data_IF_754264127495
#
_entry.id   IF_754264127495
#
_cell.length_a   1.000
_cell.length_b   1.000
_cell.length_c   1.000
_cell.angle_alpha   90.00
_cell.angle_beta   90.00
_cell.angle_gamma   90.00
#
_symmetry.space_group_name_H-M   'P 1'
#
loop_
_entity.id
_entity.type
_entity.pdbx_description
1 polymer ?
#
# COMPACT_ATOMS: atom_id res chain seq x y z
N UNK A 1 -33.65 -38.90 27.80
CA UNK A 1 -32.13 -39.42 28.31
C UNK A 1 -31.02 -38.45 27.72
N UNK A 2 -30.88 -37.71 28.74
CA UNK A 2 -29.58 -36.62 28.39
C UNK A 2 -28.45 -37.28 28.25
N UNK A 3 -27.29 -37.43 26.91
CA UNK A 3 -26.06 -37.41 26.68
C UNK A 3 -24.99 -36.55 26.95
N UNK A 4 -24.97 -36.26 28.53
CA UNK A 4 -23.77 -35.23 28.37
C UNK A 4 -22.52 -35.55 27.59
N UNK A 5 -22.06 -34.96 26.65
CA UNK A 5 -20.41 -35.27 26.34
C UNK A 5 -19.64 -34.14 26.91
N UNK A 6 -18.85 -34.93 27.83
CA UNK A 6 -17.69 -33.79 28.42
C UNK A 6 -16.44 -33.99 27.33
N UNK A 7 -16.41 -32.88 27.08
CA UNK A 7 -14.89 -32.53 26.26
C UNK A 7 -14.14 -32.62 27.06
N UNK A 8 -13.00 -33.17 26.77
CA UNK A 8 -11.91 -33.40 27.49
C UNK A 8 -11.11 -32.31 26.46
N UNK A 9 -10.41 -31.17 27.88
CA UNK A 9 -9.70 -30.27 28.15
C UNK A 9 -7.93 -30.69 27.84
N UNK A 10 -7.61 -30.62 27.15
CA UNK A 10 -5.93 -31.22 26.65
C UNK A 10 -5.16 -30.19 26.92
N UNK A 11 -4.64 -30.92 28.06
CA UNK A 11 -3.43 -30.25 29.01
C UNK A 11 -2.39 -29.76 27.91
N UNK A 12 -1.90 -28.08 27.30
CA UNK A 12 -0.39 -27.66 27.10
C UNK A 12 0.62 -28.39 27.94
N UNK A 13 1.84 -29.18 27.47
CA UNK A 13 2.41 -28.82 28.32
C UNK A 13 3.16 -27.56 28.11
N UNK A 14 4.11 -27.40 29.37
CA UNK A 14 4.74 -25.93 29.69
C UNK A 14 5.82 -25.84 28.97
N UNK A 15 5.97 -24.67 28.41
CA UNK A 15 7.50 -24.37 27.97
C UNK A 15 8.43 -23.61 29.18
N UNK A 16 9.67 -24.65 29.26
CA UNK A 16 10.88 -24.26 30.24
C UNK A 16 11.30 -23.37 29.79
N UNK A 17 12.13 -22.32 30.83
CA UNK A 17 12.88 -21.16 30.39
C UNK A 17 14.43 -21.60 29.79
N UNK A 18 14.50 -21.09 28.81
CA UNK A 18 15.57 -20.99 28.07
C UNK A 18 16.65 -20.45 28.60
N UNK A 19 17.74 -21.03 28.40
CA UNK A 19 19.16 -20.57 28.91
C UNK A 19 19.72 -19.39 28.36
N UNK A 20 20.34 -18.56 29.39
CA UNK A 20 21.10 -18.04 29.09
C UNK A 20 21.31 -16.27 28.65
N UNK A 21 21.12 -15.60 29.11
CA UNK A 21 21.26 -13.52 29.09
C UNK A 21 22.49 -13.98 29.20
N UNK A 22 23.90 -13.01 28.21
CA UNK A 22 25.22 -12.88 28.62
C UNK A 22 24.92 -11.50 29.82
N UNK A 23 25.78 -11.62 30.63
CA UNK A 23 25.92 -10.57 31.75
C UNK A 23 26.81 -9.83 31.26
N UNK A 24 26.15 -8.10 31.22
CA UNK A 24 26.92 -6.65 30.95
C UNK A 24 26.99 -5.86 29.69
N UNK A 25 25.90 -5.16 29.64
CA UNK A 25 26.16 -3.66 29.22
C UNK A 25 25.88 -2.59 29.99
N UNK A 26 26.30 -1.96 30.89
CA UNK A 26 26.08 -0.88 31.73
C UNK A 26 25.96 0.13 30.70
N UNK A 27 24.97 1.33 30.47
CA UNK A 27 25.23 2.23 30.09
C UNK A 27 25.94 3.50 30.94
N UNK A 28 27.17 3.77 30.68
CA UNK A 28 27.54 5.02 31.17
C UNK A 28 27.24 6.28 31.20
N UNK A 29 26.65 6.56 31.61
CA UNK A 29 26.63 8.03 31.91
C UNK A 29 27.67 9.26 31.39
N UNK A 30 27.70 10.44 31.33
CA UNK A 30 27.97 11.59 31.29
C UNK A 30 29.28 11.79 32.52
N UNK A 31 30.14 11.28 32.38
CA UNK A 31 30.52 11.39 33.60
C UNK A 31 31.56 13.14 33.35
N UNK A 32 31.89 13.68 33.96
CA UNK A 32 32.22 15.43 34.39
C UNK A 32 33.63 15.27 34.04
N UNK A 33 34.10 16.49 33.48
CA UNK A 33 35.98 16.76 33.23
C UNK A 33 36.13 17.40 34.61
N UNK A 34 37.45 16.68 34.84
CA UNK A 34 38.47 17.53 35.79
C UNK A 34 38.87 19.00 35.29
N UNK A 35 39.02 19.88 36.19
CA UNK A 35 39.66 21.01 35.79
C UNK A 35 41.23 21.05 35.82
N UNK A 36 41.76 21.50 34.81
CA UNK A 36 43.25 21.59 35.19
C UNK A 36 43.48 22.99 35.42
N UNK A 37 44.42 23.37 36.55
CA UNK A 37 44.78 24.16 37.34
C UNK A 37 45.97 24.85 36.22
N UNK A 38 46.24 26.16 36.15
CA UNK A 38 47.01 27.12 35.54
C UNK A 38 48.47 26.62 35.93
N UNK A 39 49.20 26.52 34.83
CA UNK A 39 50.68 25.89 34.42
C UNK A 39 51.20 27.58 33.97
N UNK A 40 52.15 28.04 35.06
CA UNK A 40 53.18 29.03 34.61
C UNK A 40 54.08 28.72 33.75
N UNK A 41 54.34 29.58 32.47
CA UNK A 41 55.82 29.79 32.12
C UNK A 41 56.02 28.60 30.90
N UNK A 42 55.98 29.54 29.87
CA UNK A 42 56.59 29.02 28.31
C UNK A 42 56.72 30.72 27.44
N UNK A 43 57.97 30.71 26.70
CA UNK A 43 58.42 31.83 26.15
C UNK A 43 57.79 32.14 24.87
N UNK A 44 57.40 33.59 24.87
CA UNK A 44 57.19 34.18 23.57
C UNK A 44 57.99 33.91 22.34
N UNK A 45 57.55 33.01 21.29
CA UNK A 45 58.65 32.49 20.19
C UNK A 45 57.90 32.82 18.97
N UNK A 46 57.98 34.12 18.11
CA UNK A 46 57.60 34.08 16.26
C UNK A 46 56.46 33.71 15.91
N UNK A 47 55.94 35.00 15.40
CA UNK A 47 54.78 35.02 14.78
C UNK A 47 54.60 34.44 13.37
N UNK A 48 53.98 33.43 13.68
CA UNK A 48 53.17 32.80 12.22
C UNK A 48 53.03 33.43 11.18
N UNK A 49 53.02 33.71 9.85
CA UNK A 49 52.34 34.73 9.10
C UNK A 49 50.80 34.06 8.76
N UNK A 50 49.98 34.95 8.15
CA UNK A 50 48.75 34.58 8.13
C UNK A 50 48.36 33.41 7.20
N UNK A 51 47.54 32.44 7.50
CA UNK A 51 47.48 31.01 6.76
C UNK A 51 45.93 31.84 5.58
N UNK A 52 46.18 31.47 4.36
CA UNK A 52 44.97 31.93 3.92
C UNK A 52 43.77 31.18 4.61
N UNK A 53 42.91 31.56 4.27
CA UNK A 53 41.84 30.92 4.70
C UNK A 53 41.25 30.27 3.59
N UNK A 54 41.42 29.02 4.16
CA UNK A 54 40.60 27.73 3.44
C UNK A 54 39.28 27.86 3.32
N UNK A 55 38.51 28.28 2.09
CA UNK A 55 37.32 28.23 1.72
C UNK A 55 37.04 26.71 1.43
N UNK A 56 35.31 25.52 2.32
CA UNK A 56 35.46 24.58 2.23
C UNK A 56 34.98 24.32 0.77
N UNK A 57 35.36 23.86 0.49
CA UNK A 57 35.07 23.27 -1.29
C UNK A 57 33.76 22.60 -0.86
N UNK A 58 32.62 22.74 -2.07
CA UNK A 58 31.28 21.93 -1.70
C UNK A 58 31.61 20.34 -1.34
N UNK A 59 31.48 20.27 0.16
CA UNK A 59 30.94 18.95 -0.08
C UNK A 59 30.77 17.71 -1.02
N UNK A 60 31.56 16.37 -1.22
CA UNK A 60 30.68 15.76 -2.00
C UNK A 60 29.29 15.25 -1.88
N UNK A 61 28.79 15.18 -2.78
CA UNK A 61 27.20 14.61 -2.84
C UNK A 61 26.75 13.21 -2.63
N UNK A 62 26.51 13.15 -1.67
CA UNK A 62 26.55 11.61 -1.32
C UNK A 62 25.58 11.27 -2.37
N UNK A 63 25.50 10.06 -3.48
CA UNK A 63 23.98 9.79 -3.83
C UNK A 63 22.85 9.94 -3.40
N UNK A 64 22.39 10.76 -3.69
CA UNK A 64 20.68 10.31 -2.68
C UNK A 64 20.46 9.13 -2.77
N UNK A 65 20.24 8.88 -1.74
CA UNK A 65 19.34 7.17 -1.33
C UNK A 65 18.00 7.76 -2.37
N UNK A 66 17.56 7.02 -3.49
CA UNK A 66 16.10 7.75 -3.93
C UNK A 66 14.85 7.49 -3.19
N UNK A 67 15.05 8.58 -2.08
CA UNK A 67 13.70 8.56 -1.37
C UNK A 67 12.40 7.92 -2.10
N UNK A 68 12.20 6.71 -1.46
CA UNK A 68 10.86 6.38 -1.78
C UNK A 68 9.96 7.47 -1.74
N UNK A 69 9.30 7.90 -2.96
CA UNK A 69 8.36 9.11 -2.66
C UNK A 69 7.65 8.34 -2.32
N UNK A 70 7.01 9.09 -0.99
CA UNK A 70 6.18 8.37 -0.70
C UNK A 70 4.65 9.35 -1.35
N UNK A 71 3.69 8.16 -2.16
CA UNK A 71 2.50 9.19 -2.87
C UNK A 71 1.97 10.21 -1.79
N UNK A 72 2.02 11.40 -2.70
CA UNK A 72 1.76 12.16 -1.39
C UNK A 72 0.31 12.28 -1.02
N UNK A 73 0.58 12.43 0.21
CA UNK A 73 -0.37 12.36 1.88
C UNK A 73 -1.69 13.46 1.43
N UNK A 74 -2.49 12.89 0.52
CA UNK A 74 -3.83 13.52 0.23
C UNK A 74 -4.13 13.99 1.64
N UNK A 75 -3.97 15.67 1.45
CA UNK A 75 -4.61 16.53 2.91
C UNK A 75 -6.02 16.13 3.32
N UNK A 76 -6.15 15.72 4.60
CA UNK A 76 -7.75 15.37 4.98
C UNK A 76 -8.53 16.24 4.79
N UNK A 77 -9.52 15.97 4.54
CA UNK A 77 -10.77 16.95 4.09
C UNK A 77 -11.22 17.70 5.25
N UNK A 78 -12.00 19.07 5.10
CA UNK A 78 -11.85 19.58 6.66
C UNK A 78 -13.58 18.93 6.72
N UNK A 79 -13.25 18.80 8.44
CA UNK A 79 -14.53 17.84 9.20
C UNK A 79 -14.15 16.72 9.79
N UNK A 80 -13.26 16.64 10.74
CA UNK A 80 -14.06 14.95 11.24
C UNK A 80 -14.70 13.68 11.02
N UNK A 81 -14.28 13.52 9.63
CA UNK A 81 -14.45 12.28 8.98
C UNK A 81 -12.74 11.62 8.97
N UNK A 82 -12.94 10.36 9.66
CA UNK A 82 -12.13 9.91 9.74
C UNK A 82 -12.35 8.30 8.80
N UNK A 83 -11.36 7.03 8.08
CA UNK A 83 -11.75 5.89 7.63
C UNK A 83 -11.45 5.87 6.44
N UNK A 84 -11.97 5.29 5.46
CA UNK A 84 -11.71 5.19 3.66
C UNK A 84 -12.53 5.49 2.71
N UNK A 85 -12.60 6.35 1.99
CA UNK A 85 -13.47 7.09 0.67
C UNK A 85 -12.74 5.92 -0.69
N UNK A 86 -13.59 4.95 -0.95
CA UNK A 86 -13.18 4.15 -1.91
C UNK A 86 -14.24 4.80 -3.33
N UNK A 87 -13.45 5.15 -4.41
CA UNK A 87 -14.19 5.32 -5.73
C UNK A 87 -14.12 3.88 -6.10
N UNK A 88 -15.60 3.36 -6.39
CA UNK A 88 -15.26 2.26 -7.19
C UNK A 88 -15.86 2.50 -8.37
N UNK A 89 -15.41 2.05 -9.54
CA UNK A 89 -15.50 2.14 -11.15
C UNK A 89 -15.84 0.67 -12.13
N UNK A 90 -16.51 0.74 -13.33
CA UNK A 90 -16.39 -0.31 -14.36
C UNK A 90 -16.51 0.41 -15.16
N UNK A 91 -15.65 -0.45 -16.35
CA UNK A 91 -15.63 0.08 -17.51
C UNK A 91 -17.01 0.48 -18.09
N UNK A 92 -17.08 1.37 -19.19
CA UNK A 92 -18.73 1.56 -19.48
C UNK A 92 -19.35 0.65 -20.52
N UNK A 93 -18.83 0.19 -21.21
CA UNK A 93 -19.31 -0.80 -22.12
C UNK A 93 -19.58 -2.05 -21.34
N UNK A 94 -19.14 -2.26 -19.76
CA UNK A 94 -19.55 -3.33 -19.44
C UNK A 94 -21.19 -3.13 -18.33
N UNK A 95 -21.85 -2.44 -19.09
CA UNK A 95 -23.28 -2.13 -18.67
C UNK A 95 -24.06 -2.81 -17.78
N UNK A 96 -23.51 -4.47 -17.78
CA UNK A 96 -24.81 -5.33 -17.14
C UNK A 96 -23.94 -5.20 -15.61
N UNK A 97 -23.33 -4.33 -15.51
CA UNK A 97 -22.62 -4.13 -13.52
C UNK A 97 -23.23 -3.03 -13.29
N UNK A 98 -24.48 -2.11 -14.19
CA UNK A 98 -25.21 -1.21 -13.47
C UNK A 98 -25.96 -2.19 -12.38
N UNK A 99 -26.12 -3.15 -13.28
CA UNK A 99 -27.56 -3.87 -12.13
C UNK A 99 -26.99 -5.27 -10.66
N UNK A 100 -25.34 -4.89 -11.10
CA UNK A 100 -24.18 -5.80 -9.93
C UNK A 100 -23.68 -5.01 -9.35
N UNK A 101 -24.34 -4.86 -7.45
CA UNK A 101 -23.91 -4.28 -7.27
C UNK A 101 -21.52 -4.79 -6.90
N UNK A 102 -21.27 -4.15 -6.34
CA UNK A 102 -19.51 -4.27 -5.55
C UNK A 102 -19.74 -4.71 -4.66
N UNK A 103 -19.00 -5.74 -4.07
CA UNK A 103 -18.95 -6.30 -2.72
C UNK A 103 -17.81 -5.31 -2.06
N UNK A 104 -17.71 -5.13 -1.03
CA UNK A 104 -16.68 -4.79 -0.45
C UNK A 104 -16.38 -5.30 1.01
N UNK A 105 -15.26 -5.45 1.49
CA UNK A 105 -15.40 -6.43 2.26
C UNK A 105 -13.92 -5.72 3.71
N UNK A 106 -14.14 -5.09 4.68
CA UNK A 106 -12.80 -4.55 5.32
C UNK A 106 -12.74 -5.90 6.53
N UNK A 107 -11.50 -5.96 6.50
CA UNK A 107 -10.92 -7.15 7.48
C UNK A 107 -12.09 -8.17 7.90
N UNK A 108 -12.48 -8.82 6.84
CA UNK A 108 -13.19 -9.96 6.37
C UNK A 108 -14.37 -9.76 6.51
N UNK A 109 -14.93 -8.06 6.78
CA UNK A 109 -16.55 -8.03 7.22
C UNK A 109 -17.12 -7.11 6.21
N UNK A 110 -18.47 -7.92 5.12
CA UNK A 110 -18.93 -7.49 4.54
C UNK A 110 -19.54 -5.84 4.73
N UNK A 111 -19.00 -4.58 3.60
CA UNK A 111 -19.47 -3.76 3.97
C UNK A 111 -21.31 -3.24 3.42
N UNK A 112 -22.14 -3.47 3.71
CA UNK A 112 -23.09 -4.16 3.22
C UNK A 112 -23.85 -2.63 2.43
N UNK A 113 -23.20 -1.30 2.06
CA UNK A 113 -24.09 -0.38 1.72
C UNK A 113 -22.77 0.01 0.04
N UNK A 114 -22.41 -0.65 -0.06
CA UNK A 114 -21.77 -0.67 -1.40
C UNK A 114 -22.15 -0.66 -2.39
N UNK A 115 -21.92 0.58 -3.61
CA UNK A 115 -22.15 0.70 -4.73
C UNK A 115 -21.20 1.30 -5.42
N UNK A 116 -21.37 1.30 -7.15
CA UNK A 116 -20.42 2.26 -7.91
C UNK A 116 -20.81 3.51 -7.56
N UNK A 117 -19.18 4.27 -7.77
CA UNK A 117 -19.12 5.05 -7.26
C UNK A 117 -18.55 5.70 -6.01
N UNK A 118 -18.56 6.43 -5.31
CA UNK A 118 -17.58 6.86 -3.83
C UNK A 118 -18.03 6.33 -3.04
N UNK A 119 -17.70 5.39 -2.29
CA UNK A 119 -18.16 4.84 -1.07
C UNK A 119 -17.67 5.52 0.38
N UNK A 120 -17.72 5.70 1.40
CA UNK A 120 -17.49 6.91 2.07
C UNK A 120 -17.62 5.71 3.88
N UNK A 121 -16.55 5.00 3.86
CA UNK A 121 -16.62 3.96 4.98
C UNK A 121 -15.67 4.38 5.97
N UNK A 122 -16.82 4.52 7.35
CA UNK A 122 -15.90 5.35 8.65
C UNK A 122 -15.06 3.80 9.22
N UNK A 123 -13.91 4.04 9.56
CA UNK A 123 -12.80 3.23 10.27
C UNK A 123 -12.04 4.01 11.31
N UNK A 124 -12.36 3.24 12.31
CA UNK A 124 -10.98 3.73 13.43
C UNK A 124 -9.41 3.63 13.02
N UNK A 125 -9.07 4.53 13.32
CA UNK A 125 -7.40 4.42 13.31
C UNK A 125 -6.85 2.94 13.30
N UNK A 126 -5.64 2.79 12.35
CA UNK A 126 -5.03 1.44 12.46
C UNK A 126 -4.94 1.15 10.98
N UNK A 127 -4.45 -0.55 10.79
CA UNK A 127 -4.49 -1.19 9.58
C UNK A 127 -5.26 -2.00 8.94
N UNK A 128 -5.78 -1.11 7.56
CA UNK A 128 -7.18 -2.51 7.72
C UNK A 128 -7.07 -3.22 6.17
N UNK A 129 -7.73 -4.39 6.40
CA UNK A 129 -7.66 -4.99 4.69
C UNK A 129 -8.80 -4.77 4.07
N UNK A 130 -8.52 -4.61 2.93
CA UNK A 130 -9.35 -4.24 1.80
C UNK A 130 -9.82 -5.21 0.48
N UNK A 131 -10.71 -6.02 0.85
CA UNK A 131 -11.45 -6.81 -0.55
C UNK A 131 -12.51 -6.26 -1.19
N UNK A 132 -11.96 -6.35 -2.73
CA UNK A 132 -13.26 -5.64 -3.19
C UNK A 132 -13.44 -6.61 -4.78
N UNK A 133 -14.44 -7.03 -4.90
CA UNK A 133 -14.63 -7.77 -5.74
C UNK A 133 -16.21 -7.36 -6.66
N UNK A 134 -16.82 -7.64 -7.83
CA UNK A 134 -17.96 -7.84 -8.56
C UNK A 134 -18.41 -9.21 -8.33
N UNK A 135 -19.69 -9.50 -7.95
CA UNK A 135 -20.28 -10.94 -7.57
C UNK A 135 -20.83 -11.37 -9.22
N UNK A 136 -20.72 -12.40 -9.80
CA UNK A 136 -20.78 -12.97 -11.29
C UNK A 136 -20.83 -14.01 -11.35
N UNK A 137 -21.55 -14.25 -12.30
CA UNK A 137 -21.98 -15.70 -13.05
C UNK A 137 -20.72 -16.94 -12.78
N UNK A 138 -19.77 -16.27 -13.87
CA UNK A 138 -18.98 -17.35 -14.07
C UNK A 138 -17.54 -15.88 -14.68
N UNK A 139 -16.58 -16.03 -13.82
CA UNK A 139 -16.01 -16.54 -12.19
C UNK A 139 -16.63 -15.64 -11.84
N UNK A 140 -17.54 -16.67 -10.23
CA UNK A 140 -18.08 -15.72 -9.43
C UNK A 140 -17.57 -14.31 -8.87
N UNK A 141 -16.43 -14.37 -9.03
CA UNK A 141 -15.87 -13.11 -8.49
C UNK A 141 -15.32 -12.73 -9.44
N UNK A 142 -15.27 -11.36 -10.12
CA UNK A 142 -15.17 -10.50 -10.85
C UNK A 142 -14.49 -9.79 -10.48
N UNK A 143 -12.98 -9.27 -10.90
CA UNK A 143 -11.95 -8.09 -10.37
C UNK A 143 -11.80 -8.43 -9.18
N UNK A 144 -11.18 -9.51 -8.75
CA UNK A 144 -10.82 -9.67 -7.20
C UNK A 144 -9.62 -8.44 -6.91
N UNK A 145 -9.91 -7.75 -5.82
CA UNK A 145 -8.49 -7.51 -5.52
C UNK A 145 -8.07 -7.36 -3.62
N UNK A 146 -7.07 -7.35 -3.40
CA UNK A 146 -6.74 -7.08 -2.09
C UNK A 146 -5.98 -6.01 -1.78
N UNK A 147 -6.09 -5.20 -0.99
CA UNK A 147 -4.95 -4.18 -0.35
C UNK A 147 -4.92 -3.96 1.05
N UNK A 148 -3.87 -3.44 1.30
CA UNK A 148 -3.62 -2.89 3.10
C UNK A 148 -3.37 -1.50 3.35
N UNK A 149 -4.14 -0.98 3.85
CA UNK A 149 -4.26 0.63 3.89
C UNK A 149 -3.64 1.22 5.23
N UNK A 150 -3.64 2.11 5.95
CA UNK A 150 -3.00 2.46 7.33
C UNK A 150 -3.64 3.95 7.27
N UNK A 151 -4.82 3.86 8.49
CA UNK A 151 -5.91 4.69 8.37
C UNK A 151 -5.31 5.87 9.92
N UNK A 152 -4.43 6.98 9.43
CA UNK A 152 -4.34 7.96 10.82
C UNK A 152 -5.38 8.54 11.62
N UNK A 153 -5.10 8.86 12.48
CA UNK A 153 -6.12 9.72 13.32
C UNK A 153 -6.63 11.34 12.76
N UNK A 154 -8.03 11.27 12.40
CA UNK A 154 -8.75 12.40 11.80
C UNK A 154 -7.86 12.39 10.15
N UNK A 155 -7.66 11.10 9.56
CA UNK A 155 -7.68 11.36 8.35
C UNK A 155 -8.78 10.27 7.71
N UNK A 156 -8.56 10.59 6.07
CA UNK A 156 -9.72 10.18 4.86
C UNK A 156 -8.63 9.38 3.73
N UNK A 157 -8.57 8.14 4.14
CA UNK A 157 -7.95 7.41 2.93
C UNK A 157 -8.37 7.11 1.88
N UNK A 158 -7.89 7.89 0.49
CA UNK A 158 -8.39 8.04 -0.94
C UNK A 158 -8.17 6.75 -1.61
N UNK A 159 -9.27 5.95 -2.25
CA UNK A 159 -8.50 5.12 -3.13
C UNK A 159 -9.34 4.82 -4.32
N UNK A 160 -8.97 4.62 -5.40
CA UNK A 160 -9.50 4.21 -6.64
C UNK A 160 -10.12 2.54 -7.01
N UNK A 161 -10.74 2.26 -6.91
CA UNK A 161 -11.08 0.94 -7.50
C UNK A 161 -11.44 0.81 -8.93
N UNK A 162 -11.43 0.40 -9.84
CA UNK A 162 -11.51 -0.34 -11.56
C UNK A 162 -11.68 -1.40 -11.41
N UNK A 163 -13.06 -1.95 -12.25
CA UNK A 163 -13.39 -2.98 -12.77
C UNK A 163 -12.67 -3.65 -13.72
N UNK A 164 -11.80 -4.66 -13.94
CA UNK A 164 -11.35 -5.22 -14.75
C UNK A 164 -11.91 -5.33 -16.38
N UNK A 165 -11.76 -4.86 -17.37
CA UNK A 165 -12.28 -5.08 -18.90
C UNK A 165 -12.48 -6.73 -19.58
N UNK A 166 -11.44 -7.24 -18.80
CA UNK A 166 -11.17 -8.81 -19.41
C UNK A 166 -11.70 -9.25 -18.03
N UNK A 167 -12.78 -10.41 -17.53
CA UNK A 167 -13.76 -10.79 -16.74
C UNK A 167 -12.79 -11.98 -15.73
N UNK A 168 -11.74 -12.39 -16.62
CA UNK A 168 -10.95 -12.83 -15.67
C UNK A 168 -9.68 -12.40 -15.09
N UNK A 169 -9.43 -11.29 -15.07
CA UNK A 169 -8.15 -10.45 -14.73
C UNK A 169 -8.53 -9.94 -13.38
N UNK A 170 -7.67 -8.95 -12.78
CA UNK A 170 -8.23 -8.81 -11.25
C UNK A 170 -8.25 -6.94 -11.46
N UNK A 171 -9.39 -6.79 -10.96
CA UNK A 171 -9.10 -5.67 -10.19
C UNK A 171 -7.52 -4.85 -9.85
N UNK A 172 -7.71 -3.06 -10.23
CA UNK A 172 -7.02 -2.19 -10.34
C UNK A 172 -7.71 -2.02 -8.77
N UNK A 173 -6.56 -1.58 -7.92
CA UNK A 173 -6.94 -0.70 -6.11
C UNK A 173 -5.64 0.14 -6.06
N UNK A 174 -5.93 1.15 -5.44
CA UNK A 174 -5.11 2.25 -5.17
C UNK A 174 -5.03 3.81 -5.18
N UNK A 175 -4.11 4.29 -4.91
CA UNK A 175 -4.66 6.13 -5.26
C UNK A 175 -5.13 6.46 -7.00
N UNK A 176 -5.62 7.08 -7.05
CA UNK A 176 -6.48 7.86 -8.20
C UNK A 176 -4.65 8.25 -9.39
N UNK A 177 -4.82 8.03 -10.40
CA UNK A 177 -5.78 7.15 -11.33
C UNK A 177 -5.44 5.99 -11.21
N UNK A 178 -6.39 5.04 -10.90
CA UNK A 178 -6.01 3.48 -11.44
C UNK A 178 -6.03 3.14 -13.44
N UNK A 179 -5.55 1.81 -13.39
CA UNK A 179 -5.46 1.87 -14.79
C UNK A 179 -6.88 0.52 -14.87
N UNK A 180 -7.27 0.59 -16.03
CA UNK A 180 -8.38 -0.54 -16.27
C UNK A 180 -7.73 -1.94 -16.90
N UNK A 181 -7.60 -2.65 -16.25
CA UNK A 181 -6.60 -4.18 -16.23
C UNK A 181 -7.63 -5.16 -17.36
N UNK A 182 -6.60 -5.72 -17.90
CA UNK A 182 -6.97 -7.02 -19.06
C UNK A 182 -7.88 -6.41 -20.62
N UNK A 183 -7.68 -4.98 -20.93
CA UNK A 183 -7.37 -4.35 -22.26
C UNK A 183 -6.99 -5.56 -23.01
N UNK A 184 -5.66 -5.82 -23.18
CA UNK A 184 -4.93 -6.51 -23.63
C UNK A 184 -5.28 -7.63 -23.95
N UNK A 185 -6.13 -8.39 -23.01
CA UNK A 185 -6.73 -9.64 -23.41
C UNK A 185 -8.02 -9.45 -24.02
N UNK A 186 -8.49 -8.51 -23.83
CA UNK A 186 -9.97 -8.01 -24.82
C UNK A 186 -10.11 -8.00 -25.78
N UNK A 187 -8.36 -6.79 -26.01
CA UNK A 187 -8.29 -6.73 -27.68
C UNK A 187 -8.43 -8.13 -27.91
N UNK A 188 -7.03 -9.00 -27.84
CA UNK A 188 -6.46 -10.32 -28.43
C UNK A 188 -7.68 -11.26 -28.48
N UNK A 189 -8.72 -11.28 -27.74
CA UNK A 189 -9.96 -11.72 -27.86
C UNK A 189 -11.33 -11.62 -28.46
N UNK A 190 -11.36 -10.50 -28.60
CA UNK A 190 -12.15 -9.99 -29.28
C UNK A 190 -11.78 -9.53 -30.80
N UNK A 191 -11.14 -8.46 -30.73
CA UNK A 191 -10.34 -8.25 -31.97
C UNK A 191 -9.57 -8.58 -32.93
N UNK A 192 -8.79 -9.74 -32.82
CA UNK A 192 -8.00 -10.23 -33.21
C UNK A 192 -8.60 -11.29 -34.46
N UNK A 193 -9.79 -11.82 -33.69
CA UNK A 193 -10.48 -13.15 -34.73
C UNK A 193 -11.42 -12.20 -35.46
N UNK A 194 -11.95 -11.18 -35.09
CA UNK A 194 -12.72 -10.41 -35.84
C UNK A 194 -11.78 -9.80 -37.15
N UNK A 195 -10.93 -9.37 -36.96
CA UNK A 195 -9.92 -9.08 -38.37
C UNK A 195 -9.51 -10.26 -38.86
N UNK A 196 -8.99 -11.56 -38.27
CA UNK A 196 -8.88 -12.30 -39.28
C UNK A 196 -9.82 -12.79 -40.16
N UNK A 197 -11.12 -13.15 -39.25
CA UNK A 197 -12.73 -13.32 -40.21
C UNK A 197 -12.74 -11.96 -41.48
N UNK A 198 -12.80 -10.99 -41.23
CA UNK A 198 -12.51 -9.93 -42.03
C UNK A 198 -11.48 -9.74 -43.12
N UNK A 199 -10.41 -10.31 -42.98
CA UNK A 199 -9.60 -10.77 -44.15
C UNK A 199 -9.54 -11.70 -44.99
N UNK A 200 -10.12 -12.90 -44.47
CA UNK A 200 -10.73 -14.23 -44.93
C UNK A 200 -11.85 -13.90 -45.83
N UNK A 201 -12.96 -12.70 -45.60
CA UNK A 201 -13.86 -12.20 -46.57
C UNK A 201 -13.25 -11.76 -47.44
N UNK A 202 -12.49 -10.72 -47.03
CA UNK A 202 -11.98 -9.45 -48.31
C UNK A 202 -10.65 -9.91 -49.23
N UNK A 203 -9.61 -10.89 -48.69
CA UNK A 203 -8.94 -11.09 -49.88
C UNK A 203 -9.46 -12.08 -51.27
N UNK A 204 -10.44 -12.68 -50.89
CA UNK A 204 -10.75 -13.56 -52.14
C UNK A 204 -11.61 -12.29 -52.84
N UNK A 205 -12.11 -11.40 -52.40
CA UNK A 205 -13.24 -10.22 -53.77
C UNK A 205 -12.14 -9.84 -53.90
N UNK A 206 -10.65 -9.33 -53.44
CA UNK A 206 -9.55 -8.65 -54.31
C UNK A 206 -8.87 -9.54 -55.42
N UNK A 207 -9.15 -10.92 -55.54
CA UNK A 207 -8.84 -11.69 -56.57
C UNK A 207 -9.60 -12.22 -57.66
N UNK A 208 -11.24 -11.34 -57.37
CA UNK A 208 -12.09 -11.53 -58.24
C UNK A 208 -12.20 -10.60 -59.17
#
# INVERSE_FOLDING_TARGET
ARRQRQMCIRDRPGYGPGPGTPPGYRPQGPGGQPGHGPVPGAPQGYGQPPRPAYQPGPAPQTPQQAAYQQPPQQQGAPGGAQGLSLNTMFFPLAWIFFLIKPKIEIDGHQYPNAVWGVNNIPLPPGQHHVHVHAPYLIPTKVGPVDTTINVAPNQVVQLEYKLPVFIFSQGAIGPSPQPYNGVGAAVALFVIPFVLVFLLILLPLLFI
#
